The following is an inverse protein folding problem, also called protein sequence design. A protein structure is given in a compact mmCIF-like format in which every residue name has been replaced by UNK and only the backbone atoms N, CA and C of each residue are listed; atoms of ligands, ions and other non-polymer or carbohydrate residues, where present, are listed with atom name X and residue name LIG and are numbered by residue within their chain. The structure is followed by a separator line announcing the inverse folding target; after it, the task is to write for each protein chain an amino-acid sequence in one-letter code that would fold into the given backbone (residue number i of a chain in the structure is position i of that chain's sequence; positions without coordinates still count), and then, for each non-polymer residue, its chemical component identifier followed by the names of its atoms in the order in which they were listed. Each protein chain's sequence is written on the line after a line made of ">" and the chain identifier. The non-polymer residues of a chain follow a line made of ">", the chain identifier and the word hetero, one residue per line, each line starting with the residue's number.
data_IF_478957599021
#
_entry.id   IF_478957599021
#
_cell.length_a   1.000
_cell.length_b   1.000
_cell.length_c   1.000
_cell.angle_alpha   90.00
_cell.angle_beta   90.00
_cell.angle_gamma   90.00
#
_symmetry.space_group_name_H-M   'P 1'
#
loop_
_entity.id
_entity.type
_entity.pdbx_description
1 polymer ?
#
# COMPACT_ATOMS: atom_id res chain seq x y z
N UNK A 1 6.40 31.13 24.56
CA UNK A 1 5.95 29.82 24.64
C UNK A 1 6.17 29.05 23.61
N UNK A 2 7.53 27.99 22.88
CA UNK A 2 8.22 27.46 22.47
C UNK A 2 7.16 26.13 22.34
N UNK A 3 5.92 26.27 21.38
CA UNK A 3 5.35 24.72 21.41
C UNK A 3 6.39 23.88 20.62
N UNK A 4 7.42 23.22 21.33
CA UNK A 4 7.96 22.06 20.93
C UNK A 4 7.17 21.05 20.46
N UNK A 5 6.76 20.93 19.06
CA UNK A 5 6.13 20.06 18.24
C UNK A 5 6.50 18.40 18.70
N UNK A 6 5.80 17.51 19.81
CA UNK A 6 6.72 16.32 19.95
C UNK A 6 6.82 15.72 18.38
N UNK A 7 7.58 15.10 18.36
CA UNK A 7 7.96 14.36 16.75
C UNK A 7 7.61 12.72 17.44
N UNK A 8 6.57 12.43 16.34
CA UNK A 8 6.59 10.87 16.73
C UNK A 8 7.29 9.89 15.65
N UNK A 9 8.00 9.02 16.14
CA UNK A 9 8.50 8.11 14.90
C UNK A 9 7.29 7.19 13.92
N UNK A 10 7.09 6.87 13.03
CA UNK A 10 6.47 5.95 12.32
C UNK A 10 6.63 5.23 11.51
N UNK A 11 7.15 3.76 11.44
CA UNK A 11 8.03 2.75 10.67
C UNK A 11 7.25 2.93 9.11
N UNK A 12 8.06 3.61 8.39
CA UNK A 12 8.12 4.27 6.89
C UNK A 12 9.01 3.73 6.02
N UNK A 13 8.70 3.00 4.86
CA UNK A 13 9.97 2.83 3.95
C UNK A 13 9.40 3.58 2.81
N UNK A 14 10.67 4.28 2.06
CA UNK A 14 10.21 5.12 0.76
C UNK A 14 10.76 4.38 -0.24
N UNK A 15 10.69 4.16 -1.92
CA UNK A 15 11.76 3.48 -2.96
C UNK A 15 11.45 4.65 -4.16
N UNK A 16 12.70 5.08 -4.17
CA UNK A 16 12.70 6.51 -5.73
C UNK A 16 12.95 5.76 -6.41
N UNK A 17 12.46 5.84 -7.60
CA UNK A 17 12.86 5.87 -9.02
C UNK A 17 13.52 7.35 -10.11
N UNK A 18 13.47 7.71 -10.89
CA UNK A 18 13.94 8.65 -11.70
C UNK A 18 12.28 9.37 -11.62
N UNK A 19 11.51 9.17 -11.75
CA UNK A 19 10.20 10.06 -12.12
C UNK A 19 8.95 9.22 -11.24
N UNK A 20 9.15 7.74 -10.81
CA UNK A 20 8.45 7.66 -9.62
C UNK A 20 8.67 7.26 -7.83
N UNK A 21 8.00 7.10 -7.33
CA UNK A 21 8.21 6.78 -5.73
C UNK A 21 7.09 5.85 -5.63
N UNK A 22 7.32 4.87 -4.26
CA UNK A 22 6.01 4.28 -3.69
C UNK A 22 6.70 4.17 -2.43
N UNK A 23 6.11 4.55 -1.40
CA UNK A 23 6.28 4.73 0.10
C UNK A 23 5.00 3.31 0.70
N UNK A 24 5.61 2.92 1.56
CA UNK A 24 5.07 1.83 2.36
C UNK A 24 4.78 2.14 4.09
N UNK A 25 3.79 1.80 4.43
CA UNK A 25 3.74 2.80 5.93
C UNK A 25 2.30 1.45 6.49
N UNK A 26 2.28 1.85 7.65
CA UNK A 26 0.68 1.63 8.74
C UNK A 26 0.06 2.38 8.17
N UNK A 27 -1.50 1.90 7.82
CA UNK A 27 -2.54 2.47 8.17
C UNK A 27 -3.38 2.21 8.65
N UNK A 28 -4.88 2.88 9.18
CA UNK A 28 -5.79 2.63 10.14
C UNK A 28 -7.28 2.49 9.16
N UNK A 29 -7.97 1.68 9.25
CA UNK A 29 -9.20 1.09 8.57
C UNK A 29 -10.60 1.51 10.29
N UNK A 30 -10.98 2.72 9.80
CA UNK A 30 -12.50 2.91 10.83
C UNK A 30 -13.48 1.91 10.29
N UNK A 31 -13.82 1.46 11.34
CA UNK A 31 -15.20 0.98 11.31
C UNK A 31 -16.45 2.10 11.53
N UNK A 32 -17.21 3.01 10.83
CA UNK A 32 -18.24 4.03 11.99
C UNK A 32 -19.81 3.30 11.46
N UNK A 33 -20.46 3.36 12.62
CA UNK A 33 -21.50 3.05 13.01
C UNK A 33 -22.14 4.28 13.43
N UNK A 34 -23.53 5.15 12.91
CA UNK A 34 -23.81 6.27 13.09
C UNK A 34 -22.97 7.34 13.39
N UNK A 35 -21.90 7.54 12.73
CA UNK A 35 -20.88 8.75 12.66
C UNK A 35 -20.41 8.61 13.65
N UNK A 36 -20.59 7.29 14.73
CA UNK A 36 -19.16 7.04 16.08
C UNK A 36 -18.39 5.79 15.18
N UNK A 37 -17.04 5.58 15.72
CA UNK A 37 -15.97 4.94 15.38
C UNK A 37 -16.42 3.96 16.50
N UNK A 38 -16.66 2.81 15.62
CA UNK A 38 -16.65 1.39 16.60
C UNK A 38 -15.75 0.56 16.35
N UNK A 39 -14.96 0.37 15.31
CA UNK A 39 -13.62 -0.54 15.22
C UNK A 39 -12.89 -0.02 14.49
N UNK A 40 -11.56 0.09 14.93
CA UNK A 40 -10.24 -0.06 14.32
C UNK A 40 -9.58 -0.75 14.14
N UNK A 41 -8.88 -0.84 12.37
CA UNK A 41 -8.35 -2.35 12.27
C UNK A 41 -7.31 -1.64 11.47
N UNK A 42 -5.69 -2.49 12.00
CA UNK A 42 -4.45 -2.19 10.95
C UNK A 42 -4.61 -2.58 9.58
N UNK A 43 -4.01 -1.64 9.13
CA UNK A 43 -3.81 -1.85 7.42
C UNK A 43 -2.36 -1.29 6.76
N UNK A 44 -1.68 -2.07 6.00
CA UNK A 44 -0.68 -1.77 5.10
C UNK A 44 -1.05 -1.28 3.65
N UNK A 45 -0.73 0.38 3.77
CA UNK A 45 -0.92 1.27 2.79
C UNK A 45 0.60 1.27 1.57
N UNK A 46 0.41 0.75 0.05
CA UNK A 46 1.32 1.60 -0.52
C UNK A 46 0.73 2.64 -1.31
N UNK A 47 1.24 3.87 -1.35
CA UNK A 47 1.30 5.13 -2.24
C UNK A 47 2.09 4.83 -3.28
N UNK A 48 2.13 4.73 -4.42
CA UNK A 48 2.42 5.44 -5.48
C UNK A 48 2.25 6.20 -6.05
N UNK A 49 3.42 6.83 -6.35
CA UNK A 49 3.41 8.66 -6.82
C UNK A 49 4.27 9.18 -8.18
N UNK A 50 4.25 9.94 -8.77
CA UNK A 50 5.13 10.85 -9.81
C UNK A 50 6.04 11.48 -9.66
N UNK A 51 6.79 11.77 -9.70
CA UNK A 51 8.37 13.01 -9.19
C UNK A 51 8.13 13.84 -9.77
N UNK A 52 7.40 13.93 -11.18
CA UNK A 52 6.77 15.15 -12.66
C UNK A 52 5.75 15.74 -11.79
N UNK A 53 5.77 17.23 -11.77
CA UNK A 53 4.82 17.65 -11.91
C UNK A 53 3.54 17.50 -12.62
N UNK A 54 2.17 18.10 -12.43
CA UNK A 54 1.37 17.39 -13.12
C UNK A 54 1.55 18.81 -14.48
N UNK A 55 1.16 17.41 -15.54
CA UNK A 55 1.04 17.96 -17.22
C UNK A 55 -0.02 18.30 -17.34
N UNK A 56 -1.12 17.35 -16.98
CA UNK A 56 -2.40 17.73 -17.53
C UNK A 56 -3.47 17.69 -16.32
N UNK A 57 -4.60 18.65 -16.20
CA UNK A 57 -5.33 18.84 -15.21
C UNK A 57 -5.74 17.52 -14.47
N UNK A 58 -6.27 16.65 -15.54
CA UNK A 58 -6.56 15.02 -15.17
C UNK A 58 -5.90 14.01 -15.21
N UNK A 59 -4.61 14.24 -15.26
CA UNK A 59 -3.22 13.53 -14.95
C UNK A 59 -3.00 12.95 -13.28
N UNK A 60 -3.72 11.31 -13.42
CA UNK A 60 -3.08 10.47 -11.84
C UNK A 60 -1.68 10.82 -11.71
N UNK A 61 -1.20 11.48 -10.61
CA UNK A 61 -0.32 11.89 -10.05
C UNK A 61 0.17 10.53 -8.80
N UNK A 62 -0.69 10.01 -7.97
CA UNK A 62 -0.85 9.30 -7.34
C UNK A 62 -1.86 7.87 -7.11
N UNK A 63 -1.37 6.97 -6.56
CA UNK A 63 -2.51 5.94 -6.28
C UNK A 63 -2.23 5.38 -5.31
N UNK A 64 -3.21 4.87 -4.16
CA UNK A 64 -3.19 4.49 -3.36
C UNK A 64 -3.87 2.97 -2.98
N UNK A 65 -2.89 2.16 -2.76
CA UNK A 65 -3.15 0.67 -2.48
C UNK A 65 -3.15 0.20 -1.07
N UNK A 66 -4.44 -0.30 -0.37
CA UNK A 66 -4.42 -0.71 0.69
C UNK A 66 -4.43 -2.02 1.13
N UNK A 67 -3.68 -2.81 1.57
CA UNK A 67 -3.65 -3.97 1.57
C UNK A 67 -3.86 -4.31 3.14
N UNK A 68 -4.80 -5.39 3.44
CA UNK A 68 -4.77 -6.32 4.70
C UNK A 68 -3.74 -6.78 5.04
N UNK A 69 -3.49 -7.11 6.18
CA UNK A 69 -2.60 -7.60 6.61
C UNK A 69 -2.11 -9.13 5.74
N UNK A 70 -2.47 -10.21 5.76
CA UNK A 70 -2.59 -11.28 4.75
C UNK A 70 -2.19 -10.82 3.37
N UNK A 71 -3.00 -10.22 2.51
CA UNK A 71 -2.57 -9.53 1.73
C UNK A 71 -0.93 -8.90 1.30
N UNK A 72 -0.82 -8.09 2.46
CA UNK A 72 0.74 -7.47 2.61
C UNK A 72 1.75 -9.00 2.68
N UNK A 73 1.39 -9.73 3.56
CA UNK A 73 2.62 -10.86 3.95
C UNK A 73 2.63 -11.42 2.34
N UNK A 74 1.08 -11.84 1.83
CA UNK A 74 1.12 -12.36 0.40
C UNK A 74 1.82 -11.63 -0.72
N UNK A 75 1.75 -9.67 -0.58
CA UNK A 75 3.19 -9.72 -1.85
C UNK A 75 3.89 -9.63 -1.04
N UNK A 76 4.92 -9.82 -0.30
CA UNK A 76 6.27 -9.91 0.60
C UNK A 76 6.56 -11.66 -0.31
N UNK A 77 6.06 -12.53 -0.15
CA UNK A 77 6.09 -13.70 -0.60
C UNK A 77 6.25 -13.69 -2.49
N UNK A 78 5.48 -12.99 -3.44
CA UNK A 78 5.78 -12.86 -4.41
C UNK A 78 6.50 -12.08 -4.73
N UNK A 79 6.96 -11.16 -4.13
CA UNK A 79 8.28 -10.34 -4.34
C UNK A 79 9.61 -11.10 -4.06
N UNK A 80 9.53 -12.03 -3.59
CA UNK A 80 10.47 -13.03 -2.85
C UNK A 80 10.91 -14.00 -4.44
N UNK A 81 9.43 -14.75 -4.51
CA UNK A 81 9.37 -15.49 -5.82
C UNK A 81 9.71 -14.98 -7.13
N UNK A 82 9.43 -13.59 -7.39
CA UNK A 82 10.02 -12.95 -8.55
C UNK A 82 11.28 -12.76 -8.49
N UNK A 83 11.74 -12.21 -7.28
CA UNK A 83 13.22 -11.95 -7.14
C UNK A 83 14.16 -13.40 -7.38
N UNK A 84 13.73 -14.65 -7.02
CA UNK A 84 13.94 -15.81 -7.39
C UNK A 84 14.02 -15.98 -9.08
N UNK A 85 12.92 -15.91 -9.73
CA UNK A 85 12.50 -16.22 -11.00
C UNK A 85 14.21 -16.34 -11.56
N UNK A 86 14.22 -17.53 -13.05
CA UNK A 86 15.23 -17.09 -13.62
C UNK A 86 15.05 -16.48 -14.83
N UNK A 87 13.77 -16.32 -14.79
CA UNK A 87 12.93 -15.43 -16.20
C UNK A 87 12.27 -14.34 -15.86
N UNK A 88 12.17 -13.59 -17.00
CA UNK A 88 11.17 -12.16 -16.73
C UNK A 88 9.64 -12.84 -16.04
N UNK A 89 9.12 -12.54 -14.93
CA UNK A 89 7.67 -12.22 -14.81
C UNK A 89 6.60 -11.39 -13.90
N UNK A 90 5.63 -11.64 -13.93
CA UNK A 90 5.13 -10.82 -13.36
C UNK A 90 3.84 -11.40 -12.33
N UNK A 91 3.86 -11.17 -11.05
CA UNK A 91 3.06 -11.36 -10.14
C UNK A 91 1.62 -10.61 -10.20
N UNK A 92 0.85 -10.80 -10.04
CA UNK A 92 -0.58 -9.84 -9.15
C UNK A 92 -0.67 -10.03 -7.82
N UNK A 93 -1.33 -9.13 -7.27
CA UNK A 93 -2.16 -9.56 -6.10
C UNK A 93 -3.77 -9.63 -6.34
N UNK A 94 -4.92 -10.11 -6.05
CA UNK A 94 -5.84 -10.08 -5.82
C UNK A 94 -6.60 -8.56 -5.86
N UNK A 95 -7.19 -8.35 -6.97
CA UNK A 95 -7.71 -7.05 -7.76
C UNK A 95 -8.83 -6.20 -6.50
N UNK A 96 -8.42 -5.32 -6.07
CA UNK A 96 -9.62 -4.39 -5.12
C UNK A 96 -10.76 -3.64 -5.76
N UNK A 97 -11.99 -4.34 -6.07
CA UNK A 97 -12.34 -3.25 -6.75
C UNK A 97 -13.62 -2.64 -5.81
N UNK A 98 -13.83 -1.49 -6.55
CA UNK A 98 -14.77 -1.07 -5.60
C UNK A 98 -16.18 0.03 -6.80
N UNK A 99 -17.34 -0.15 -6.45
CA UNK A 99 -18.25 0.81 -6.80
C UNK A 99 -18.22 2.44 -6.51
N UNK A 100 -18.57 2.74 -7.23
CA UNK A 100 -18.33 4.71 -7.08
C UNK A 100 -19.49 5.02 -7.56
N UNK A 101 -20.45 5.79 -7.09
CA UNK A 101 -21.93 6.05 -7.32
C UNK A 101 -22.56 5.36 -8.41
N UNK A 102 -23.06 5.72 -9.81
CA UNK A 102 -24.03 5.30 -10.25
C UNK A 102 -23.73 4.20 -11.74
N UNK A 103 -22.51 3.54 -10.61
CA UNK A 103 -22.05 2.10 -11.22
C UNK A 103 -21.04 2.02 -11.87
N UNK A 104 -20.22 2.98 -12.04
CA UNK A 104 -18.56 2.32 -12.88
C UNK A 104 -17.70 1.91 -11.90
N UNK A 105 -17.46 0.45 -12.02
CA UNK A 105 -16.43 -0.23 -11.02
C UNK A 105 -15.17 0.34 -11.14
N UNK A 106 -14.40 0.48 -10.53
CA UNK A 106 -13.03 1.02 -10.32
C UNK A 106 -12.33 0.16 -9.69
N UNK A 107 -11.18 -0.82 -10.77
CA UNK A 107 -10.22 -1.96 -10.08
C UNK A 107 -9.18 -0.89 -9.82
N UNK A 108 -8.58 -1.63 -8.84
CA UNK A 108 -7.46 -1.25 -8.74
C UNK A 108 -6.27 -2.16 -8.43
N UNK A 109 -5.33 -2.49 -9.33
CA UNK A 109 -4.14 -3.93 -9.23
C UNK A 109 -2.82 -3.30 -8.91
N UNK A 110 -2.81 -4.08 -8.10
CA UNK A 110 -1.03 -4.13 -7.65
C UNK A 110 -0.15 -5.62 -7.82
N UNK A 111 0.86 -4.98 -9.13
CA UNK A 111 1.77 -6.18 -9.35
C UNK A 111 3.41 -5.74 -8.74
N UNK A 112 4.13 -6.90 -9.18
CA UNK A 112 5.52 -6.75 -8.92
C UNK A 112 6.16 -8.09 -9.87
N UNK A 113 6.95 -7.33 -10.84
CA UNK A 113 7.77 -8.18 -11.74
C UNK A 113 9.31 -7.72 -12.00
N UNK A 114 9.85 -9.09 -12.78
CA UNK A 114 11.29 -8.78 -13.19
C UNK A 114 10.73 -8.64 -14.36
N UNK A 115 11.47 -7.89 -14.98
CA UNK A 115 11.92 -7.68 -16.57
C UNK A 115 12.94 -7.33 -16.95
N UNK A 116 13.52 -7.59 -18.24
CA UNK A 116 14.60 -7.79 -18.87
C UNK A 116 14.52 -6.82 -20.34
N UNK A 117 14.89 -6.30 -20.41
CA UNK A 117 15.17 -5.23 -21.77
C UNK A 117 16.34 -5.02 -22.26
N UNK A 118 16.61 -5.00 -23.44
CA UNK A 118 18.06 -4.80 -23.94
C UNK A 118 19.03 -5.24 -23.04
N UNK A 119 19.28 -6.16 -22.76
CA UNK A 119 20.13 -7.40 -22.10
C UNK A 119 20.60 -6.88 -20.44
N UNK A 120 19.38 -6.12 -19.72
CA UNK A 120 19.43 -5.16 -18.98
C UNK A 120 18.23 -6.37 -17.99
N UNK A 121 18.17 -6.61 -16.67
CA UNK A 121 17.63 -7.33 -15.98
C UNK A 121 17.05 -6.09 -14.90
N UNK A 122 15.63 -5.84 -14.28
CA UNK A 122 15.44 -4.92 -13.40
C UNK A 122 13.99 -5.53 -12.38
N UNK A 123 13.37 -4.58 -11.63
CA UNK A 123 12.30 -5.16 -10.97
C UNK A 123 11.47 -4.04 -10.48
N UNK A 124 10.55 -4.31 -10.62
CA UNK A 124 8.99 -3.23 -10.35
C UNK A 124 8.14 -3.57 -9.34
N UNK A 125 7.65 -2.65 -8.69
CA UNK A 125 6.30 -2.37 -8.32
C UNK A 125 5.88 -1.60 -9.13
N UNK A 126 4.46 -2.11 -9.70
CA UNK A 126 3.38 -1.27 -10.02
C UNK A 126 2.27 -1.62 -10.14
N UNK A 127 1.13 0.02 -9.47
CA UNK A 127 -0.03 -0.24 -9.59
C UNK A 127 -0.82 0.23 -10.68
N UNK A 128 -2.01 -0.18 -10.90
CA UNK A 128 -3.08 0.30 -12.21
C UNK A 128 -4.53 0.47 -11.05
N UNK A 129 -4.48 1.70 -11.98
CA UNK A 129 -6.38 2.37 -11.60
C UNK A 129 -7.05 2.25 -12.64
N UNK A 130 -7.40 1.76 -13.99
CA UNK A 130 -8.35 2.31 -14.84
C UNK A 130 -7.27 2.14 -16.11
N UNK A 131 -7.25 3.13 -16.43
CA UNK A 131 -6.26 3.88 -17.80
C UNK A 131 -4.84 3.74 -16.90
N UNK A 132 -4.65 4.12 -15.88
CA UNK A 132 -3.72 5.09 -14.87
C UNK A 132 -2.74 3.92 -14.02
N UNK A 133 -1.43 3.81 -14.42
CA UNK A 133 -0.74 3.35 -14.08
C UNK A 133 0.62 3.52 -13.64
N UNK A 134 1.08 3.35 -12.75
CA UNK A 134 2.73 4.09 -11.77
C UNK A 134 3.04 2.51 -11.65
N UNK A 135 4.26 2.21 -12.10
CA UNK A 135 5.25 1.49 -12.70
C UNK A 135 6.52 2.27 -11.43
N UNK A 136 7.32 1.63 -10.57
CA UNK A 136 8.33 2.15 -9.91
C UNK A 136 9.24 1.04 -10.08
N UNK A 137 10.39 1.16 -11.14
CA UNK A 137 11.25 0.64 -11.19
C UNK A 137 12.78 0.34 -9.59
N UNK A 138 12.83 -0.77 -9.60
CA UNK A 138 13.36 -0.85 -8.31
C UNK A 138 15.02 -1.71 -7.98
N UNK A 139 16.36 -1.63 -7.83
CA UNK A 139 17.17 -2.50 -7.93
C UNK A 139 16.74 -3.65 -6.92
N UNK A 140 17.56 -5.07 -7.22
CA UNK A 140 17.30 -6.27 -6.14
C UNK A 140 16.93 -6.32 -4.51
N UNK A 141 18.16 -4.92 -3.78
CA UNK A 141 18.67 -4.98 -2.77
C UNK A 141 16.93 -4.39 -2.16
N UNK A 142 16.62 -3.18 -2.97
CA UNK A 142 15.31 -2.22 -2.43
C UNK A 142 14.37 -3.20 -2.43
N UNK A 143 13.83 -4.12 -3.54
CA UNK A 143 13.15 -5.03 -3.94
C UNK A 143 12.97 -5.83 -3.01
N UNK A 144 13.99 -6.54 -2.32
CA UNK A 144 13.75 -7.45 -1.05
C UNK A 144 13.76 -7.10 0.40
N UNK A 145 14.26 -5.92 0.37
CA UNK A 145 13.97 -5.30 1.64
C UNK A 145 12.40 -5.00 1.65
N UNK A 146 11.90 -4.46 0.68
CA UNK A 146 10.26 -4.09 0.41
C UNK A 146 9.78 -5.05 0.82
N UNK A 147 9.98 -6.60 0.92
CA UNK A 147 9.65 -7.34 1.19
C UNK A 147 9.44 -8.01 2.65
N UNK A 148 10.77 -7.48 3.01
CA UNK A 148 10.58 -8.11 4.80
C UNK A 148 10.37 -7.04 5.48
N UNK A 149 9.86 -5.36 5.25
CA UNK A 149 9.29 -4.58 5.41
C UNK A 149 7.93 -5.01 5.52
N UNK A 150 7.69 -5.45 4.43
CA UNK A 150 6.24 -5.89 4.21
C UNK A 150 5.66 -6.47 5.16
N UNK A 151 6.54 -7.94 5.44
CA UNK A 151 6.32 -8.83 6.48
C UNK A 151 6.30 -8.54 7.94
N UNK A 152 7.13 -7.85 8.23
CA UNK A 152 7.22 -6.75 9.40
C UNK A 152 5.73 -6.18 9.49
N UNK A 153 5.46 -5.46 8.64
CA UNK A 153 4.06 -4.54 9.16
C UNK A 153 3.17 -5.58 8.80
N UNK A 154 2.85 -6.14 8.17
CA UNK A 154 1.65 -7.47 8.29
C UNK A 154 1.02 -7.66 9.75
N UNK A 155 2.41 -8.09 10.30
CA UNK A 155 2.22 -8.71 11.67
C UNK A 155 1.91 -7.48 12.45
N UNK A 156 2.93 -6.26 12.76
CA UNK A 156 2.25 -5.67 13.13
C UNK A 156 0.80 -4.80 13.39
N UNK A 157 0.25 -4.77 12.07
CA UNK A 157 -0.82 -4.31 11.97
C UNK A 157 -2.02 -5.61 12.06
N UNK A 158 -1.71 -6.65 11.98
CA UNK A 158 -2.61 -7.50 12.67
C UNK A 158 -3.12 -7.61 14.11
N UNK A 159 -3.98 -6.50 14.64
CA UNK A 159 -4.54 -5.53 15.06
C UNK A 159 -6.17 -5.62 14.91
N UNK A 160 -6.94 -5.30 16.18
CA UNK A 160 -8.48 -4.44 16.01
C UNK A 160 -8.83 -4.03 17.22
N UNK A 161 -8.97 -2.46 17.40
CA UNK A 161 -9.68 -1.92 18.22
C UNK A 161 -10.80 -1.77 18.18
N UNK A 162 -11.79 -2.24 19.56
CA UNK A 162 -12.91 -1.89 20.09
C UNK A 162 -13.09 -1.34 21.18
N UNK A 163 -14.37 -0.24 21.20
CA UNK A 163 -14.77 0.08 22.75
C UNK A 163 -14.67 -1.18 23.76
N UNK A 164 -14.18 -1.09 25.18
CA UNK A 164 -14.97 -1.50 26.01
C UNK A 164 -16.04 -1.82 26.14
N UNK A 165 -16.82 -2.66 26.16
CA UNK A 165 -18.42 -3.41 26.31
C UNK A 165 -18.85 -3.09 27.81
N UNK A 166 -17.65 -2.76 28.57
CA UNK A 166 -18.34 -2.56 30.17
C UNK A 166 -18.64 -0.97 30.32
N UNK A 167 -18.37 0.34 29.23
CA UNK A 167 -18.37 1.33 29.52
C UNK A 167 -19.66 2.08 28.76
N UNK A 168 -20.94 0.87 27.83
CA UNK A 168 -22.13 1.67 27.12
C UNK A 168 -23.03 1.16 28.06
N UNK A 169 -22.86 0.59 28.82
CA UNK A 169 -24.24 0.07 30.55
C UNK A 169 -23.96 1.41 31.02
N UNK A 170 -22.79 2.35 31.84
CA UNK A 170 -22.66 2.79 32.89
C UNK A 170 -23.63 4.26 31.91
N UNK A 171 -23.56 4.61 30.56
CA UNK A 171 -24.12 5.79 30.03
C UNK A 171 -25.56 5.39 29.92
N UNK A 172 -26.13 4.28 30.15
CA UNK A 172 -27.33 4.22 29.86
C UNK A 172 -28.67 3.83 31.75
N UNK A 173 -27.88 4.49 32.41
CA UNK A 173 -28.52 4.09 33.90
C UNK A 173 -28.42 5.63 34.45
#
# INVERSE_FOLDING_TARGET
>A
MTQSAELKHYPCYEIFSQSTGVEIRSSIKNHEERAVVTERSGRVQLRFFKLTPKSKPDEVTQIRFICEPDEAFGLALMISQVAGSSVPCKEKLAPHKYVVGEGTETVTTLAVEKWERGGKSGYALTVGRGKDFISVPTPLSKFLFAAEFLKYLSTDQCWVERPDRITAAKSAS
#
